data_IF_804781683604
#
_entry.id   IF_804781683604
#
_cell.length_a   1.000
_cell.length_b   1.000
_cell.length_c   1.000
_cell.angle_alpha   90.00
_cell.angle_beta   90.00
_cell.angle_gamma   90.00
#
_symmetry.space_group_name_H-M   'P 1'
#
loop_
_entity.id
_entity.type
_entity.pdbx_description
1 polymer ?
#
# COMPACT_ATOMS: atom_id res chain seq x y z
N UNK A 1 -11.76 8.65 14.87
CA UNK A 1 -12.12 9.53 14.09
C UNK A 1 -11.07 9.81 12.92
N UNK A 2 -11.69 11.30 12.06
CA UNK A 2 -10.83 11.53 10.96
C UNK A 2 -9.50 11.61 11.13
N UNK A 3 -9.13 12.12 12.17
CA UNK A 3 -7.44 12.43 12.26
C UNK A 3 -6.97 11.35 12.33
N UNK A 4 -7.63 10.16 13.35
CA UNK A 4 -6.81 8.49 13.01
C UNK A 4 -6.57 8.13 12.08
N UNK A 5 -8.08 8.38 11.37
CA UNK A 5 -8.14 7.74 9.47
C UNK A 5 -6.52 8.67 8.50
N UNK A 6 -6.19 9.78 9.13
CA UNK A 6 -5.85 10.29 8.13
C UNK A 6 -4.20 9.98 8.69
N UNK A 7 -3.97 9.63 9.81
CA UNK A 7 -2.98 9.59 10.35
C UNK A 7 -2.13 8.16 9.81
N UNK A 8 -3.33 6.96 9.90
CA UNK A 8 -3.59 5.69 9.52
C UNK A 8 -2.88 5.55 8.04
N UNK A 9 -3.84 6.86 7.24
CA UNK A 9 -2.96 6.70 5.83
C UNK A 9 -1.61 7.50 5.43
N UNK A 10 -1.21 8.51 6.13
CA UNK A 10 0.44 8.59 6.46
C UNK A 10 1.12 7.52 6.45
N UNK A 11 0.84 7.03 7.65
CA UNK A 11 1.54 5.65 7.82
C UNK A 11 1.80 4.73 6.71
N UNK A 12 0.65 4.12 6.12
CA UNK A 12 0.70 3.32 5.06
C UNK A 12 1.73 3.96 4.04
N UNK A 13 2.14 5.39 3.70
CA UNK A 13 3.12 5.44 2.79
C UNK A 13 4.26 4.75 2.80
N UNK A 14 5.09 4.70 4.20
CA UNK A 14 6.05 3.52 3.98
C UNK A 14 5.91 2.37 4.18
N UNK A 15 5.01 2.00 3.72
CA UNK A 15 4.52 0.06 2.34
C UNK A 15 5.00 0.64 1.13
N UNK A 16 4.92 1.60 0.80
CA UNK A 16 5.22 1.95 -0.68
C UNK A 16 6.76 1.57 -0.48
N UNK A 17 7.72 2.87 0.69
CA UNK A 17 8.74 3.00 0.53
C UNK A 17 9.51 1.22 1.15
N UNK A 18 9.31 0.37 1.21
CA UNK A 18 9.51 -1.01 1.47
C UNK A 18 9.05 -1.77 0.24
N UNK A 19 8.60 -1.46 -0.75
CA UNK A 19 7.72 -2.30 -1.85
C UNK A 19 8.25 -1.85 -3.25
N UNK A 20 8.39 -0.45 -3.33
CA UNK A 20 8.93 0.25 -4.52
C UNK A 20 10.20 1.21 -4.07
N UNK A 21 10.91 0.83 -5.39
CA UNK A 21 11.96 2.11 -5.30
C UNK A 21 12.80 1.98 -6.32
N UNK A 22 12.67 3.71 -6.72
CA UNK A 22 12.66 4.31 -5.60
C UNK A 22 11.10 4.53 -5.75
N UNK A 23 10.21 5.45 -4.36
CA UNK A 23 9.26 5.64 -4.58
C UNK A 23 8.92 7.53 -4.13
N UNK A 24 7.88 7.87 -4.24
CA UNK A 24 7.35 9.09 -4.26
C UNK A 24 8.49 9.87 -4.70
N UNK A 25 8.88 9.65 -6.01
CA UNK A 25 9.30 10.40 -6.72
C UNK A 25 8.89 12.17 -7.02
N UNK A 26 9.19 13.30 -7.63
CA UNK A 26 8.82 14.21 -8.13
C UNK A 26 7.50 14.19 -9.34
N UNK A 27 7.48 12.75 -9.91
CA UNK A 27 6.86 12.36 -10.71
C UNK A 27 5.60 11.37 -10.48
N UNK A 28 5.77 11.27 -9.17
CA UNK A 28 4.47 10.06 -8.68
C UNK A 28 3.14 11.02 -7.44
N UNK A 29 2.14 10.41 -8.07
CA UNK A 29 1.11 10.99 -7.43
C UNK A 29 0.07 10.14 -6.22
N UNK A 30 1.51 9.55 -5.61
CA UNK A 30 1.29 8.48 -4.27
C UNK A 30 0.32 9.16 -3.61
N UNK A 31 -1.00 8.33 -3.45
CA UNK A 31 -1.90 8.73 -2.44
C UNK A 31 -2.67 7.67 -1.69
N UNK A 32 -2.48 7.60 -0.71
CA UNK A 32 -3.66 6.52 -0.08
C UNK A 32 -4.84 7.02 0.98
N UNK A 33 -5.70 6.42 0.74
CA UNK A 33 -7.19 7.04 1.67
C UNK A 33 -7.38 5.86 2.49
N UNK A 34 -7.71 5.88 4.32
CA UNK A 34 -8.65 5.42 5.02
C UNK A 34 -9.40 5.68 5.52
N UNK A 35 -10.21 4.60 5.60
CA UNK A 35 -12.01 4.43 5.79
C UNK A 35 -12.11 3.24 7.35
N UNK A 36 -12.54 3.37 7.95
CA UNK A 36 -12.87 2.64 9.44
C UNK A 36 -14.47 2.41 9.25
N UNK A 37 -15.01 0.83 9.23
CA UNK A 37 -16.37 0.61 9.10
C UNK A 37 -17.08 0.68 10.34
N UNK A 38 -16.54 1.14 11.42
CA UNK A 38 -17.05 1.60 12.85
C UNK A 38 -17.65 0.26 13.51
N UNK A 39 -16.92 -0.89 13.22
CA UNK A 39 -17.40 -2.23 13.96
C UNK A 39 -16.36 -2.55 14.68
N UNK A 40 -15.49 -2.06 15.46
CA UNK A 40 -14.48 -2.18 16.29
C UNK A 40 -13.90 -1.31 16.70
N UNK A 41 -13.43 -0.98 18.42
CA UNK A 41 -12.95 0.09 18.51
C UNK A 41 -11.25 -0.52 18.95
N UNK A 42 -10.44 -0.29 18.14
CA UNK A 42 -9.10 0.11 18.01
C UNK A 42 -8.26 1.14 18.73
N UNK A 43 -6.87 0.62 18.69
CA UNK A 43 -5.71 1.72 19.65
C UNK A 43 -4.62 2.07 17.70
N UNK A 44 -4.94 3.05 17.77
CA UNK A 44 -4.21 3.46 16.30
C UNK A 44 -3.25 3.26 16.21
N UNK A 45 -2.45 3.54 17.18
CA UNK A 45 -0.94 3.11 17.32
C UNK A 45 -0.85 1.99 16.74
N UNK A 46 -1.43 0.83 17.40
CA UNK A 46 -1.43 -0.57 17.38
C UNK A 46 -1.89 -0.84 15.30
N UNK A 47 -2.99 -0.52 15.32
CA UNK A 47 -3.30 -0.48 13.70
C UNK A 47 -2.43 -0.19 12.75
N UNK A 48 -1.91 1.41 12.91
CA UNK A 48 -0.85 1.93 12.49
C UNK A 48 0.84 1.33 12.22
N UNK A 49 1.05 0.82 12.86
CA UNK A 49 2.01 -0.55 13.02
C UNK A 49 2.26 -0.83 12.45
N UNK A 50 1.21 -2.19 11.93
CA UNK A 50 1.11 -2.97 10.31
C UNK A 50 0.38 -2.01 9.51
N UNK A 51 0.03 -0.95 9.27
CA UNK A 51 -0.13 -0.65 7.88
C UNK A 51 0.87 -0.51 6.72
N UNK A 52 2.06 0.11 7.59
CA UNK A 52 3.04 0.33 6.02
C UNK A 52 3.37 -1.33 5.67
N UNK A 53 3.67 -2.94 6.65
CA UNK A 53 3.51 -3.94 6.55
C UNK A 53 2.53 -4.22 5.14
N UNK A 54 1.37 -3.87 5.69
CA UNK A 54 -0.03 -4.74 5.03
C UNK A 54 -0.06 -3.87 3.52
N UNK A 55 0.42 -2.14 3.82
CA UNK A 55 0.62 -2.10 2.13
C UNK A 55 1.73 -2.38 1.30
N UNK A 56 2.72 -2.83 2.48
CA UNK A 56 3.67 -3.29 1.23
C UNK A 56 3.50 -4.72 0.64
N UNK A 57 2.59 -5.46 1.30
CA UNK A 57 2.40 -6.94 1.21
C UNK A 57 0.95 -6.18 -0.09
N UNK A 58 0.27 -6.07 0.13
CA UNK A 58 -0.56 -5.36 -1.11
C UNK A 58 0.06 -5.21 -1.91
N UNK A 59 0.91 -4.44 -2.46
CA UNK A 59 1.74 -4.23 -3.32
C UNK A 59 2.43 -5.11 -4.08
N UNK A 60 3.15 -6.09 -3.07
CA UNK A 60 3.56 -7.43 -3.47
C UNK A 60 2.36 -8.64 -3.82
N UNK A 61 1.30 -8.69 -3.56
CA UNK A 61 0.40 -8.87 -4.24
C UNK A 61 -0.42 -8.71 -5.78
N UNK A 62 -0.05 -7.44 -5.42
CA UNK A 62 -0.94 -6.74 -6.99
C UNK A 62 -0.04 -6.65 -7.95
N UNK A 63 1.60 -7.14 -7.81
CA UNK A 63 2.61 -7.56 -8.73
C UNK A 63 2.54 -8.95 -9.05
N UNK A 64 2.47 -9.92 -7.96
CA UNK A 64 2.26 -11.33 -8.42
C UNK A 64 1.11 -11.76 -8.89
N UNK A 65 -0.38 -10.86 -8.74
CA UNK A 65 -1.36 -11.38 -9.52
C UNK A 65 -1.96 -10.48 -10.63
N UNK A 66 -0.41 -9.69 -11.49
CA UNK A 66 -1.06 -9.15 -12.65
C UNK A 66 -0.71 -9.90 -13.50
N UNK A 67 -1.46 -9.52 -15.24
CA UNK A 67 -1.33 -10.22 -16.00
C UNK A 67 -0.68 -9.36 -17.28
N UNK A 68 -0.39 -10.02 -18.35
CA UNK A 68 0.55 -9.17 -18.97
C UNK A 68 -0.77 -8.25 -20.38
N UNK A 69 -0.05 -7.53 -20.26
CA UNK A 69 -1.31 -6.46 -20.56
C UNK A 69 -0.35 -5.40 -21.63
N UNK A 70 -1.18 -4.53 -22.82
CA UNK A 70 -1.00 -3.27 -23.29
C UNK A 70 0.81 -4.03 -23.82
N UNK A 71 0.92 -4.97 -24.30
CA UNK A 71 2.23 -5.20 -24.94
C UNK A 71 3.42 -5.45 -23.71
N UNK A 72 2.87 -5.24 -22.25
CA UNK A 72 3.85 -4.96 -20.97
C UNK A 72 3.76 -6.23 -20.63
N UNK A 73 5.19 -7.74 -20.14
CA UNK A 73 4.84 -8.62 -19.37
C UNK A 73 4.65 -8.84 -17.88
N UNK A 74 3.94 -9.57 -17.14
CA UNK A 74 3.91 -9.15 -15.81
C UNK A 74 5.21 -10.06 -14.98
N UNK A 75 5.26 -9.78 -14.09
CA UNK A 75 6.14 -10.84 -13.35
C UNK A 75 6.19 -12.06 -13.41
N UNK A 76 4.79 -12.80 -13.22
CA UNK A 76 4.43 -14.04 -13.45
C UNK A 76 5.35 -14.81 -15.24
N UNK A 77 5.53 -13.79 -16.14
CA UNK A 77 5.77 -14.10 -17.51
C UNK A 77 7.36 -14.22 -17.54
N UNK A 78 7.86 -13.11 -16.65
CA UNK A 78 9.44 -12.95 -17.20
C UNK A 78 10.16 -14.08 -16.31
N UNK A 79 9.72 -14.76 -15.63
CA UNK A 79 10.50 -15.98 -14.53
C UNK A 79 10.42 -17.45 -15.46
N UNK A 80 10.15 -17.41 -16.97
CA UNK A 80 9.97 -18.75 -17.54
C UNK A 80 10.90 -18.34 -18.63
#
# INVERSE_FOLDING_TARGET
NKEEANKLAQMSHNGLALSIRPAHTMFDGDTIFALATGRHRADINIVGAYAAEVMAQAVINAVKSAESAGGLPAAQTIDH
#
